data_IF_590527602687
#
_entry.id   IF_590527602687
#
_cell.length_a   1.000
_cell.length_b   1.000
_cell.length_c   1.000
_cell.angle_alpha   90.00
_cell.angle_beta   90.00
_cell.angle_gamma   90.00
#
_symmetry.space_group_name_H-M   'P 1'
#
loop_
_entity.id
_entity.type
_entity.pdbx_description
1 polymer ?
#
# COMPACT_ATOMS: atom_id res chain seq x y z
N UNK A 1 23.05 -25.06 11.53
CA UNK A 1 22.28 -24.25 10.74
C UNK A 1 23.56 -23.06 10.29
N UNK A 2 23.94 -23.05 8.95
CA UNK A 2 24.84 -22.20 8.89
C UNK A 2 24.30 -20.56 8.37
N UNK A 3 25.25 -19.35 8.43
CA UNK A 3 24.71 -18.00 8.62
C UNK A 3 24.01 -17.76 6.97
N UNK A 4 24.28 -18.58 5.80
CA UNK A 4 23.43 -18.30 4.82
C UNK A 4 22.14 -18.92 4.58
N UNK A 5 21.30 -19.50 5.80
CA UNK A 5 20.21 -19.68 5.52
C UNK A 5 19.04 -18.64 5.90
N UNK A 6 19.49 -17.08 6.32
CA UNK A 6 18.82 -16.17 7.07
C UNK A 6 17.99 -15.48 5.64
N UNK A 7 16.51 -15.74 5.61
CA UNK A 7 15.70 -14.83 4.56
C UNK A 7 15.92 -13.16 4.98
N UNK A 8 16.78 -12.56 3.68
CA UNK A 8 17.07 -11.10 3.87
C UNK A 8 15.30 -10.61 4.14
N UNK A 9 15.69 -9.55 4.84
CA UNK A 9 14.76 -8.33 5.26
C UNK A 9 14.68 -7.09 4.73
N UNK A 10 13.59 -6.49 4.62
CA UNK A 10 13.31 -5.16 4.26
C UNK A 10 13.00 -4.31 5.22
N UNK A 11 13.53 -3.75 6.01
CA UNK A 11 13.20 -2.78 7.03
C UNK A 11 12.15 -1.84 6.90
N UNK A 12 11.59 -1.75 7.74
CA UNK A 12 9.46 -0.93 7.71
C UNK A 12 10.15 0.16 7.98
N UNK A 13 11.25 1.06 8.34
CA UNK A 13 10.88 1.98 9.08
C UNK A 13 10.38 2.62 10.41
N UNK A 14 9.94 1.30 11.10
CA UNK A 14 9.42 1.20 12.16
C UNK A 14 10.31 0.59 12.91
N UNK A 15 11.12 1.14 13.85
CA UNK A 15 12.11 0.23 14.14
C UNK A 15 11.74 -0.57 15.30
N UNK A 16 10.55 -0.76 16.13
CA UNK A 16 10.28 -1.53 17.19
C UNK A 16 9.33 -2.41 16.36
N UNK A 17 8.53 -2.13 15.23
CA UNK A 17 7.80 -3.11 14.32
C UNK A 17 9.12 -4.10 13.95
N UNK A 18 10.14 -3.30 13.36
CA UNK A 18 11.13 -4.40 12.73
C UNK A 18 11.95 -5.71 13.70
N UNK A 19 12.00 -5.40 14.97
CA UNK A 19 12.41 -6.26 15.98
C UNK A 19 11.66 -7.05 16.25
N UNK A 20 9.78 -6.97 15.74
CA UNK A 20 8.99 -8.04 16.24
C UNK A 20 8.46 -8.77 15.12
N UNK A 21 8.94 -8.48 13.71
CA UNK A 21 9.25 -9.14 12.84
C UNK A 21 10.69 -9.39 12.23
N UNK A 22 11.26 -9.87 13.49
CA UNK A 22 12.74 -10.64 12.63
C UNK A 22 13.64 -9.47 12.07
N UNK A 23 13.46 -8.60 12.10
CA UNK A 23 14.26 -7.17 11.19
C UNK A 23 13.74 -6.66 9.71
N UNK A 24 12.33 -6.73 10.05
CA UNK A 24 11.08 -6.03 8.81
C UNK A 24 10.93 -7.34 7.87
N UNK A 25 10.02 -6.99 6.97
CA UNK A 25 9.26 -7.45 5.58
C UNK A 25 10.32 -8.68 5.39
N UNK A 26 9.86 -9.92 4.80
CA UNK A 26 10.53 -10.55 3.96
C UNK A 26 11.09 -10.13 2.69
N UNK A 27 12.19 -9.71 2.01
CA UNK A 27 12.42 -9.85 0.93
C UNK A 27 12.01 -10.41 -0.32
N UNK A 28 11.21 -9.85 -1.28
CA UNK A 28 10.71 -10.61 -2.34
C UNK A 28 9.54 -11.02 -1.95
N UNK A 29 8.54 -10.43 -0.52
CA UNK A 29 7.68 -11.21 -0.44
C UNK A 29 6.50 -10.40 -0.55
N UNK A 30 4.95 -10.47 -0.85
CA UNK A 30 3.87 -10.09 -0.47
C UNK A 30 3.14 -9.98 0.83
N UNK A 31 3.26 -8.76 1.27
CA UNK A 31 2.62 -8.38 2.89
C UNK A 31 1.26 -7.88 2.72
N UNK A 32 0.03 -8.01 3.57
CA UNK A 32 -0.94 -7.57 3.67
C UNK A 32 -1.14 -6.80 4.81
N UNK A 33 -1.68 -5.69 4.61
CA UNK A 33 -1.65 -4.58 5.52
C UNK A 33 -3.21 -3.97 5.67
N UNK A 34 -3.84 -4.65 6.42
CA UNK A 34 -5.80 -4.27 6.55
C UNK A 34 -5.90 -3.44 7.80
N UNK A 35 -6.95 -2.98 8.05
CA UNK A 35 -8.07 -2.12 8.91
C UNK A 35 -8.64 -1.24 8.31
N UNK A 36 -9.67 -0.58 8.65
CA UNK A 36 -10.57 0.39 8.57
C UNK A 36 -9.71 1.98 8.34
N UNK A 37 -10.74 2.46 7.49
CA UNK A 37 -10.41 3.82 7.25
C UNK A 37 -10.04 4.62 8.32
N UNK A 38 -9.10 5.38 8.21
CA UNK A 38 -8.56 6.46 9.54
C UNK A 38 -7.14 5.37 10.52
N UNK A 39 -7.25 4.32 10.32
CA UNK A 39 -5.95 3.25 11.00
C UNK A 39 -4.68 4.39 11.13
N UNK A 40 -4.31 4.52 9.82
CA UNK A 40 -3.17 4.42 9.49
C UNK A 40 -2.37 3.76 8.23
N UNK A 41 -2.89 2.90 7.55
CA UNK A 41 -2.61 2.20 6.86
C UNK A 41 -1.39 2.80 5.86
N UNK A 42 -1.69 4.08 5.17
CA UNK A 42 -0.91 4.60 4.17
C UNK A 42 -0.05 5.22 4.68
N UNK A 43 -0.23 5.32 6.08
CA UNK A 43 1.26 5.87 6.82
C UNK A 43 2.35 4.55 7.29
N UNK A 44 1.81 3.70 7.51
CA UNK A 44 2.88 2.32 7.04
C UNK A 44 3.54 1.88 5.59
N UNK A 45 2.73 2.33 4.91
CA UNK A 45 3.41 2.42 3.51
C UNK A 45 4.63 2.91 3.33
N UNK A 46 4.17 4.64 3.78
CA UNK A 46 5.22 5.66 3.15
C UNK A 46 6.23 5.47 4.30
N UNK A 47 6.42 4.86 5.39
CA UNK A 47 7.45 4.80 6.40
C UNK A 47 8.20 4.00 5.72
N UNK A 48 7.90 2.43 4.92
CA UNK A 48 8.70 1.46 4.36
C UNK A 48 9.11 2.29 2.99
N UNK A 49 8.61 2.60 2.14
CA UNK A 49 9.50 3.55 1.44
C UNK A 49 10.48 4.90 1.46
N UNK A 50 10.19 5.46 2.71
CA UNK A 50 10.74 6.28 3.05
C UNK A 50 12.57 5.67 3.79
N UNK A 51 11.95 4.73 4.98
CA UNK A 51 13.51 4.18 4.84
C UNK A 51 14.14 3.16 4.01
N UNK A 52 13.43 2.23 2.69
CA UNK A 52 13.81 1.98 1.47
C UNK A 52 15.04 2.68 0.78
N UNK A 53 13.94 4.03 0.18
CA UNK A 53 15.04 5.10 -0.53
C UNK A 53 15.79 5.29 0.12
N UNK A 54 15.88 5.28 1.68
CA UNK A 54 17.06 6.24 2.22
C UNK A 54 18.10 5.02 1.95
N UNK A 55 17.73 3.62 2.04
CA UNK A 55 19.02 2.53 1.55
C UNK A 55 19.34 2.58 0.63
N UNK A 56 18.75 3.16 -0.38
CA UNK A 56 19.20 2.95 -1.62
C UNK A 56 18.30 2.75 -3.28
N UNK A 57 17.29 1.87 -1.89
CA UNK A 57 16.04 1.13 -2.75
C UNK A 57 15.45 1.99 -4.08
N UNK A 58 15.41 1.32 -5.39
CA UNK A 58 14.67 1.98 -6.02
C UNK A 58 13.04 1.76 -5.47
N UNK A 59 11.81 2.66 -5.27
CA UNK A 59 10.69 2.12 -4.37
C UNK A 59 9.27 2.45 -5.80
N UNK A 60 8.37 1.95 -5.47
CA UNK A 60 6.76 2.23 -6.18
C UNK A 60 5.87 2.55 -5.62
N UNK A 61 5.47 3.65 -5.01
CA UNK A 61 4.04 4.02 -4.50
C UNK A 61 3.14 3.53 -5.65
N UNK A 62 1.76 2.84 -5.81
CA UNK A 62 1.07 2.58 -6.05
C UNK A 62 -0.43 3.57 -5.66
N UNK A 63 -0.50 4.65 -6.08
CA UNK A 63 -2.24 5.07 -5.61
C UNK A 63 -3.00 4.87 -6.00
N UNK A 64 -4.03 4.73 -5.61
CA UNK A 64 -5.46 4.52 -6.01
C UNK A 64 -7.07 5.39 -5.20
N UNK A 65 -6.25 5.96 -4.66
CA UNK A 65 -7.30 6.97 -3.95
C UNK A 65 -6.93 8.37 -3.33
N UNK A 66 -5.65 8.35 -2.91
CA UNK A 66 -5.08 9.66 -3.11
C UNK A 66 -4.06 10.38 -4.22
N UNK A 67 -4.02 12.04 -4.15
CA UNK A 67 -3.22 12.43 -4.92
C UNK A 67 -1.46 12.04 -4.68
N UNK A 68 -1.14 12.12 -5.80
CA UNK A 68 0.76 12.36 -4.62
C UNK A 68 0.98 13.22 -4.29
N UNK A 69 0.36 14.41 -4.21
CA UNK A 69 0.74 15.82 -3.47
C UNK A 69 0.20 15.78 -2.27
N UNK A 70 -0.79 15.09 -2.00
CA UNK A 70 -1.41 14.51 -0.75
C UNK A 70 -0.40 13.81 0.14
N UNK A 71 -0.20 12.75 -0.42
CA UNK A 71 0.53 12.06 -0.18
C UNK A 71 2.22 12.40 0.22
N UNK A 72 2.55 13.13 -0.54
CA UNK A 72 3.84 13.93 0.24
C UNK A 72 3.78 14.80 1.21
N UNK A 73 2.61 15.80 1.24
CA UNK A 73 2.35 16.41 2.05
C UNK A 73 1.75 15.75 3.51
N UNK A 74 0.75 14.80 3.29
CA UNK A 74 1.36 13.79 4.46
C UNK A 74 2.25 13.25 5.01
N UNK A 75 3.25 13.07 4.05
CA UNK A 75 4.47 12.24 4.65
C UNK A 75 5.81 13.52 5.15
N UNK A 76 5.40 14.98 4.96
CA UNK A 76 6.24 16.11 5.27
C UNK A 76 5.46 16.31 6.56
N UNK A 77 4.57 16.44 7.14
CA UNK A 77 3.49 16.28 8.16
C UNK A 77 4.20 15.48 9.43
N UNK A 78 4.83 14.46 8.86
CA UNK A 78 5.65 13.21 9.75
C UNK A 78 6.61 13.35 9.37
N UNK A 79 7.43 14.32 8.96
CA UNK A 79 9.00 14.12 8.92
C UNK A 79 9.75 13.24 7.86
N UNK A 80 8.69 12.43 6.97
CA UNK A 80 9.58 11.59 6.20
C UNK A 80 9.29 12.42 4.68
N UNK A 81 10.47 12.98 4.60
CA UNK A 81 10.47 13.83 3.47
C UNK A 81 11.14 12.91 2.19
N UNK A 82 10.03 12.76 1.35
CA UNK A 82 9.91 12.15 -0.36
C UNK A 82 10.62 12.67 -1.22
N UNK A 83 10.02 13.81 -1.37
CA UNK A 83 10.68 14.57 -2.22
C UNK A 83 11.83 14.49 -2.73
N UNK A 84 12.82 14.44 -1.97
CA UNK A 84 14.03 13.97 -2.68
C UNK A 84 14.79 13.17 -2.92
N UNK A 85 13.66 12.11 -2.89
CA UNK A 85 13.65 10.58 -3.39
C UNK A 85 12.73 10.71 -4.80
N UNK A 86 12.25 11.55 -5.02
CA UNK A 86 10.93 11.86 -5.98
C UNK A 86 11.88 12.21 -7.52
N UNK A 87 13.11 13.24 -6.66
CA UNK A 87 14.00 14.45 -7.49
C UNK A 87 15.00 13.12 -8.06
N UNK A 88 15.70 12.51 -7.36
CA UNK A 88 16.91 11.45 -7.56
C UNK A 88 16.39 10.72 -8.12
N UNK A 89 14.97 9.85 -8.98
CA UNK A 89 14.21 8.62 -9.48
C UNK A 89 14.81 7.54 -8.64
N UNK A 90 14.64 7.72 -6.83
CA UNK A 90 14.23 6.53 -6.17
C UNK A 90 13.18 6.32 -5.78
N UNK A 91 12.21 7.09 -5.68
CA UNK A 91 10.97 6.81 -5.36
C UNK A 91 10.36 7.50 -7.10
N UNK A 92 8.89 6.55 -6.90
CA UNK A 92 8.60 6.67 -8.34
C UNK A 92 6.81 6.70 -7.66
N UNK A 93 5.95 7.38 -7.91
CA UNK A 93 4.36 7.45 -7.46
C UNK A 93 3.62 7.25 -8.96
N UNK A 94 2.82 6.64 -9.01
CA UNK A 94 1.78 6.24 -9.76
C UNK A 94 0.37 5.97 -9.67
N UNK A 95 -0.48 7.35 -10.09
CA UNK A 95 -1.63 7.55 -9.33
C UNK A 95 -2.27 6.58 -11.14
N UNK A 96 -3.19 5.83 -9.99
CA UNK A 96 -4.13 4.38 -10.80
C UNK A 96 -6.01 5.57 -11.44
N UNK A 97 -6.24 6.36 -10.44
CA UNK A 97 -7.22 6.74 -10.04
C UNK A 97 -7.78 8.03 -11.50
N UNK A 98 -6.59 8.95 -11.40
CA UNK A 98 -6.72 9.87 -12.75
C UNK A 98 -6.66 8.77 -14.53
N UNK A 99 -6.29 7.61 -14.56
CA UNK A 99 -6.69 6.67 -15.75
C UNK A 99 -7.85 6.06 -15.35
N UNK A 100 -8.51 5.69 -14.25
CA UNK A 100 -9.80 5.25 -14.38
C UNK A 100 -10.82 6.84 -14.58
N UNK A 101 -10.41 7.88 -14.06
CA UNK A 101 -11.15 8.80 -14.03
C UNK A 101 -11.58 9.01 -16.21
N UNK A 102 -10.19 9.29 -16.27
CA UNK A 102 -10.42 9.60 -17.86
C UNK A 102 -10.56 8.04 -18.93
N UNK A 103 -11.18 7.06 -18.41
CA UNK A 103 -11.94 6.02 -18.72
C UNK A 103 -12.81 6.81 -18.85
N UNK A 104 -13.59 6.74 -17.75
CA UNK A 104 -15.17 6.86 -17.47
C UNK A 104 -15.59 8.23 -18.24
N UNK A 105 -14.70 9.34 -18.18
CA UNK A 105 -14.93 10.60 -19.06
C UNK A 105 -15.04 10.59 -20.63
N UNK A 106 -13.78 9.35 -20.93
CA UNK A 106 -14.03 9.12 -22.55
C UNK A 106 -15.40 8.12 -23.08
N UNK A 107 -15.83 7.38 -22.12
CA UNK A 107 -17.00 6.43 -22.54
C UNK A 107 -18.33 7.80 -21.93
N UNK A 108 -18.63 8.54 -21.42
CA UNK A 108 -19.58 9.56 -21.04
C UNK A 108 -19.58 10.11 -22.57
N UNK A 109 -18.67 10.58 -22.92
CA UNK A 109 -18.63 11.21 -24.60
C UNK A 109 -18.97 10.35 -25.52
N UNK A 110 -18.95 9.04 -25.68
CA UNK A 110 -19.77 7.87 -26.36
C UNK A 110 -21.11 7.78 -26.18
N UNK A 111 -20.97 8.27 -24.86
CA UNK A 111 -23.27 8.03 -24.77
C UNK A 111 -23.73 9.07 -25.08
N UNK A 112 -23.08 10.42 -24.98
CA UNK A 112 -23.55 11.34 -25.38
C UNK A 112 -23.69 12.28 -26.74
N UNK A 113 -23.02 11.66 -27.60
CA UNK A 113 -22.39 11.44 -29.00
C UNK A 113 -24.08 11.39 -29.51
N UNK A 114 -24.98 10.89 -29.03
CA UNK A 114 -26.24 11.18 -29.75
C UNK A 114 -27.50 12.19 -29.31
N UNK A 115 -26.28 13.24 -28.53
CA UNK A 115 -27.45 14.50 -28.28
C UNK A 115 -26.41 15.63 -28.58
N UNK A 116 -26.55 16.16 -29.78
CA UNK A 116 -25.53 17.51 -30.66
C UNK A 116 -25.51 18.41 -29.50
N UNK A 117 -24.71 18.24 -28.65
CA UNK A 117 -24.40 19.52 -27.68
C UNK A 117 -22.86 19.38 -27.11
N UNK A 118 -22.02 19.67 -28.15
CA UNK A 118 -20.48 19.68 -27.79
C UNK A 118 -20.55 20.57 -26.20
N UNK A 119 -19.76 19.83 -25.77
CA UNK A 119 -19.74 20.32 -24.39
C UNK A 119 -17.86 19.72 -24.19
N UNK A 120 -17.28 21.07 -24.84
CA UNK A 120 -16.04 21.26 -24.50
C UNK A 120 -15.39 21.62 -23.19
N UNK A 121 -15.50 20.25 -21.93
CA UNK A 121 -14.81 20.62 -20.84
C UNK A 121 -13.65 19.68 -20.60
N UNK A 122 -12.73 19.19 -21.59
CA UNK A 122 -11.62 18.68 -21.54
C UNK A 122 -10.68 19.29 -22.22
N UNK A 123 -10.96 20.01 -22.50
CA UNK A 123 -9.38 21.06 -23.00
C UNK A 123 -8.87 21.80 -21.70
N UNK A 124 -9.43 22.43 -21.02
CA UNK A 124 -9.05 23.14 -19.95
C UNK A 124 -8.30 23.02 -18.56
N UNK A 125 -7.89 21.18 -18.45
CA UNK A 125 -7.83 20.79 -17.06
C UNK A 125 -6.25 20.78 -17.84
N UNK A 126 -5.93 22.11 -18.44
CA UNK A 126 -4.31 21.98 -18.29
C UNK A 126 -3.82 21.82 -16.67
N UNK A 127 -3.13 20.63 -16.64
CA UNK A 127 -2.52 19.94 -15.96
C UNK A 127 -1.22 20.50 -15.95
N UNK A 128 -0.62 21.22 -14.59
CA UNK A 128 0.66 22.19 -14.73
C UNK A 128 1.67 21.02 -15.60
N UNK A 129 2.30 21.36 -16.63
CA UNK A 129 3.25 20.20 -17.17
C UNK A 129 4.77 20.21 -16.85
N UNK A 130 5.03 20.45 -15.66
CA UNK A 130 5.66 20.50 -14.41
C UNK A 130 6.07 19.27 -14.37
N UNK A 131 5.18 18.46 -13.87
CA UNK A 131 5.69 17.09 -13.26
C UNK A 131 5.60 16.09 -14.67
N UNK A 132 7.03 15.91 -15.67
CA UNK A 132 7.28 15.25 -16.43
C UNK A 132 7.74 13.91 -16.25
N UNK A 133 6.99 13.17 -15.54
CA UNK A 133 7.39 11.93 -15.45
C UNK A 133 6.76 10.93 -16.97
N UNK A 134 7.22 10.13 -17.31
CA UNK A 134 7.03 9.65 -18.52
C UNK A 134 5.85 8.94 -18.40
N UNK A 135 4.91 9.95 -19.28
CA UNK A 135 3.50 9.19 -20.07
C UNK A 135 3.93 7.88 -20.42
N UNK A 136 3.92 6.85 -20.24
CA UNK A 136 3.40 5.66 -21.08
C UNK A 136 2.34 5.93 -21.49
N UNK A 137 1.98 5.57 -22.79
CA UNK A 137 0.10 5.56 -23.37
C UNK A 137 -0.10 4.87 -23.15
N UNK A 138 -0.91 4.11 -21.95
CA UNK A 138 -1.76 2.98 -21.73
C UNK A 138 -3.02 3.18 -22.35
N UNK A 139 -3.46 2.13 -23.47
CA UNK A 139 -4.54 1.78 -23.80
C UNK A 139 -5.53 1.53 -23.02
N UNK A 140 -6.56 2.90 -22.31
CA UNK A 140 -7.06 2.85 -20.78
C UNK A 140 -8.58 1.56 -21.18
N UNK A 141 -8.44 0.22 -21.08
CA UNK A 141 -9.48 -0.15 -21.04
C UNK A 141 -9.42 -0.92 -20.07
N UNK A 142 -10.40 -0.53 -18.90
CA UNK A 142 -10.16 -1.40 -17.23
C UNK A 142 -8.79 -1.60 -17.15
N UNK A 143 -8.16 -0.74 -16.56
CA UNK A 143 -6.52 -1.46 -16.01
C UNK A 143 -6.70 -2.68 -14.98
N UNK A 144 -6.47 -3.98 -15.54
CA UNK A 144 -6.25 -4.69 -14.33
C UNK A 144 -5.35 -5.04 -13.60
N UNK A 145 -6.31 -5.45 -12.55
CA UNK A 145 -5.05 -6.01 -11.26
C UNK A 145 -3.27 -6.19 -11.32
N UNK A 146 -3.47 -7.05 -12.71
CA UNK A 146 -2.31 -7.56 -13.11
C UNK A 146 -1.78 -6.34 -13.91
N UNK A 147 -2.21 -5.66 -14.82
CA UNK A 147 -1.31 -4.47 -15.25
C UNK A 147 -0.88 -3.88 -13.93
N UNK A 148 -0.89 -3.54 -12.85
CA UNK A 148 -0.14 -3.15 -11.79
C UNK A 148 1.59 -3.51 -12.31
N UNK A 149 1.69 -4.54 -12.48
CA UNK A 149 3.09 -5.03 -12.91
C UNK A 149 3.76 -4.41 -13.84
N UNK A 150 2.81 -3.74 -15.04
CA UNK A 150 3.16 -2.66 -16.24
C UNK A 150 3.67 -1.05 -15.56
N UNK A 151 3.32 -0.62 -14.36
CA UNK A 151 3.90 0.48 -13.51
C UNK A 151 5.15 0.26 -13.18
N UNK A 152 5.60 -0.96 -12.57
CA UNK A 152 6.89 -1.34 -11.79
C UNK A 152 8.47 -1.58 -12.78
N UNK A 153 9.01 -0.35 -12.57
CA UNK A 153 10.22 -0.91 -13.31
C UNK A 153 11.01 -2.04 -12.69
N UNK A 154 11.73 -2.99 -13.93
CA UNK A 154 12.44 -4.12 -13.35
C UNK A 154 13.27 -3.64 -12.38
N UNK A 155 14.02 -2.54 -12.00
CA UNK A 155 14.78 -2.37 -11.27
C UNK A 155 14.56 -1.84 -9.82
N UNK A 156 13.01 -1.72 -9.32
CA UNK A 156 12.49 -1.80 -8.42
C UNK A 156 12.70 -2.80 -7.44
N UNK A 157 12.56 -2.30 -6.37
CA UNK A 157 13.02 -3.36 -5.09
C UNK A 157 12.00 -3.01 -4.27
N UNK A 158 10.98 -2.50 -4.13
CA UNK A 158 10.10 -2.24 -2.90
C UNK A 158 8.79 -1.59 -3.66
N UNK A 159 7.46 -2.17 -3.34
CA UNK A 159 6.04 -1.61 -3.98
C UNK A 159 4.95 -1.74 -2.98
N UNK A 160 4.42 -0.89 -2.61
CA UNK A 160 3.17 -0.01 -2.14
C UNK A 160 2.14 0.09 -2.84
N UNK A 161 0.99 -0.86 -2.93
CA UNK A 161 0.30 -0.82 -3.63
C UNK A 161 -1.04 -0.18 -2.71
N UNK A 162 -1.65 1.15 -2.76
CA UNK A 162 -2.26 1.93 -1.72
C UNK A 162 -3.68 2.16 -2.48
N UNK A 163 -4.73 1.66 -2.52
CA UNK A 163 -5.21 0.47 -1.63
C UNK A 163 -5.82 -0.78 -3.31
N UNK A 164 -5.23 -1.38 -2.43
CA UNK A 164 -5.37 -3.14 -3.83
C UNK A 164 -6.82 -3.52 -3.86
N UNK A 165 -7.60 -2.91 -2.56
CA UNK A 165 -8.81 -3.56 -2.83
C UNK A 165 -9.67 -2.30 -3.92
N UNK A 166 -9.80 -1.51 -4.63
CA UNK A 166 -9.83 -0.70 -5.53
C UNK A 166 -9.73 -0.95 -6.60
N UNK A 167 -8.47 -2.04 -7.25
CA UNK A 167 -7.80 -2.38 -8.33
C UNK A 167 -8.53 -3.61 -8.37
N UNK A 168 -9.37 -4.32 -7.18
CA UNK A 168 -10.40 -5.60 -7.25
C UNK A 168 -11.86 -5.10 -7.51
N UNK A 169 -12.21 -3.82 -7.65
CA UNK A 169 -13.34 -3.53 -8.15
C UNK A 169 -13.75 -4.13 -9.22
N UNK A 170 -14.84 -4.55 -9.39
CA UNK A 170 -16.10 -5.41 -10.41
C UNK A 170 -15.68 -6.82 -11.16
N UNK A 171 -14.50 -7.53 -9.90
CA UNK A 171 -13.67 -8.69 -10.51
C UNK A 171 -15.00 -9.40 -9.59
N UNK A 172 -15.17 -10.72 -10.21
CA UNK A 172 -15.41 -11.82 -9.19
C UNK A 172 -14.49 -12.23 -8.59
N UNK A 173 -14.85 -13.62 -7.37
CA UNK A 173 -14.19 -13.93 -6.24
C UNK A 173 -12.76 -14.95 -6.94
N UNK A 174 -13.09 -15.14 -8.32
CA UNK A 174 -12.13 -16.25 -8.90
C UNK A 174 -11.49 -15.80 -9.60
N UNK A 175 -11.90 -14.59 -10.09
CA UNK A 175 -11.31 -13.34 -10.76
C UNK A 175 -10.06 -12.47 -10.11
N UNK A 176 -10.14 -12.44 -8.82
CA UNK A 176 -9.23 -11.75 -8.05
C UNK A 176 -8.52 -12.79 -7.71
N UNK A 177 -8.81 -13.39 -7.50
CA UNK A 177 -7.76 -14.48 -6.63
C UNK A 177 -6.63 -15.05 -7.87
N UNK A 178 -7.52 -15.57 -8.89
CA UNK A 178 -6.36 -15.71 -10.14
C UNK A 178 -5.15 -14.91 -10.28
N UNK A 179 -5.80 -13.49 -10.41
CA UNK A 179 -5.37 -12.07 -10.67
C UNK A 179 -4.24 -11.64 -9.50
N UNK A 180 -4.47 -11.56 -8.31
CA UNK A 180 -3.91 -11.46 -7.12
C UNK A 180 -2.58 -12.46 -6.87
N UNK A 181 -3.01 -13.76 -7.08
CA UNK A 181 -1.95 -14.88 -6.91
C UNK A 181 -0.94 -15.02 -8.21
N UNK A 182 -1.64 -14.03 -9.26
CA UNK A 182 -0.71 -14.02 -10.28
C UNK A 182 0.80 -12.97 -10.23
N UNK A 183 -0.01 -11.64 -10.05
CA UNK A 183 0.47 -10.54 -9.58
C UNK A 183 1.68 -10.84 -8.55
N UNK A 184 1.35 -11.36 -7.15
CA UNK A 184 1.99 -11.60 -6.11
C UNK A 184 2.99 -12.69 -6.43
N UNK A 185 2.88 -13.76 -7.29
CA UNK A 185 4.07 -14.62 -7.84
C UNK A 185 4.98 -14.09 -8.96
N UNK A 186 4.29 -12.64 -9.73
CA UNK A 186 5.66 -12.36 -10.53
C UNK A 186 6.17 -11.02 -9.76
N UNK A 187 5.54 -10.45 -9.20
CA UNK A 187 6.73 -9.17 -8.04
C UNK A 187 7.92 -10.31 -7.06
N UNK A 188 7.11 -11.45 -6.78
CA UNK A 188 8.17 -12.66 -5.93
C UNK A 188 9.21 -13.35 -6.72
N UNK A 189 9.12 -13.26 -8.05
CA UNK A 189 9.74 -14.17 -9.01
C UNK A 189 10.50 -12.82 -9.24
N UNK A 190 10.67 -11.57 -9.57
CA UNK A 190 11.49 -10.35 -9.47
C UNK A 190 12.27 -10.04 -8.10
N UNK A 191 11.88 -10.61 -7.50
CA UNK A 191 12.13 -10.25 -5.98
C UNK A 191 12.25 -8.87 -5.67
N UNK A 192 10.72 -8.55 -5.47
CA UNK A 192 10.08 -7.13 -5.24
C UNK A 192 9.85 -7.84 -4.20
N UNK A 193 9.64 -6.68 -3.21
CA UNK A 193 9.00 -6.47 -1.75
C UNK A 193 7.95 -6.03 -1.65
N UNK A 194 6.42 -6.07 -1.64
CA UNK A 194 5.20 -5.46 -1.92
C UNK A 194 4.41 -5.35 -0.39
N UNK A 195 3.99 -4.41 -0.32
CA UNK A 195 2.72 -3.96 1.14
C UNK A 195 1.30 -3.86 0.28
N UNK A 196 0.83 -4.61 0.32
CA UNK A 196 -0.46 -4.44 -0.10
C UNK A 196 -1.73 -4.06 0.33
N UNK A 197 -2.00 -2.46 0.59
CA UNK A 197 -2.52 -2.14 1.76
C UNK A 197 -4.60 -2.27 1.26
N UNK A 198 -5.37 -2.62 1.98
CA UNK A 198 -6.51 -3.24 1.82
C UNK A 198 -7.31 -2.60 3.31
N UNK A 199 -8.78 -1.96 2.63
CA UNK A 199 -9.64 -1.77 3.90
C UNK A 199 -10.34 -3.30 4.07
N UNK A 200 -10.44 -3.02 5.34
CA UNK A 200 -11.33 -3.96 6.02
C UNK A 200 -12.91 -4.04 5.86
N UNK A 201 -13.66 -3.27 5.28
CA UNK A 201 -14.65 -2.61 4.99
C UNK A 201 -15.12 -3.68 3.54
N UNK A 202 -13.70 -3.97 2.53
CA UNK A 202 -13.83 -4.75 1.40
C UNK A 202 -14.35 -5.84 1.88
N UNK A 203 -15.08 -6.69 0.84
CA UNK A 203 -15.82 -7.78 0.65
C UNK A 203 -14.70 -9.06 1.46
N UNK A 204 -15.59 -9.57 2.49
CA UNK A 204 -14.87 -10.37 3.55
C UNK A 204 -14.41 -11.55 3.07
N UNK A 205 -14.29 -11.74 1.55
CA UNK A 205 -13.94 -13.46 0.84
C UNK A 205 -12.64 -12.55 -0.05
N UNK A 206 -12.72 -11.44 -0.60
CA UNK A 206 -11.69 -10.72 -1.34
C UNK A 206 -10.13 -10.63 -0.46
N UNK A 207 -10.44 -10.29 1.23
CA UNK A 207 -10.04 -10.13 2.43
C UNK A 207 -9.12 -11.62 2.26
N UNK A 208 -10.50 -12.48 2.62
CA UNK A 208 -9.76 -14.23 2.74
C UNK A 208 -8.62 -14.74 2.02
N UNK A 209 -9.07 -14.17 0.67
CA UNK A 209 -8.38 -14.16 -0.57
C UNK A 209 -6.62 -13.30 -0.07
N UNK A 210 -6.43 -12.43 -0.12
CA UNK A 210 -5.67 -11.80 0.02
C UNK A 210 -4.82 -12.45 1.26
N UNK A 211 -5.20 -12.97 2.23
CA UNK A 211 -4.48 -12.61 3.14
C UNK A 211 -4.07 -14.06 3.07
N UNK A 212 -4.11 -15.43 2.58
CA UNK A 212 -4.24 -16.66 1.99
C UNK A 212 -2.87 -16.54 1.14
N UNK A 213 -3.00 -15.56 0.28
CA UNK A 213 -1.99 -15.63 -0.78
C UNK A 213 -0.58 -14.80 -0.46
N UNK A 214 -0.52 -13.66 0.29
CA UNK A 214 -0.07 -13.42 1.24
C UNK A 214 1.08 -13.62 1.97
N UNK A 215 2.25 -13.47 1.97
CA UNK A 215 3.44 -14.24 3.09
C UNK A 215 3.51 -13.81 4.85
N UNK A 216 2.90 -12.34 4.64
CA UNK A 216 2.80 -11.74 5.81
C UNK A 216 1.50 -11.00 6.09
N UNK A 217 1.31 -10.90 7.22
CA UNK A 217 -0.37 -9.81 7.04
C UNK A 217 0.10 -9.36 8.67
N UNK A 218 -0.38 -7.81 8.52
CA UNK A 218 -0.64 -6.84 9.35
C UNK A 218 -1.76 -6.45 9.24
N UNK A 219 -2.62 -6.09 10.85
CA UNK A 219 -3.87 -5.70 10.94
C UNK A 219 -3.89 -4.31 12.02
N UNK A 220 -4.51 -3.71 11.43
CA UNK A 220 -4.79 -1.99 11.78
C UNK A 220 -5.94 -2.04 12.73
N UNK A 221 -6.08 -1.81 13.93
CA UNK A 221 -8.04 -1.46 14.33
C UNK A 221 -7.62 -0.22 15.18
N UNK A 222 -8.63 0.13 15.82
CA UNK A 222 -8.98 1.12 16.69
C UNK A 222 -10.26 0.35 17.99
N UNK A 223 -9.60 0.36 18.88
CA UNK A 223 -10.11 0.35 20.52
C UNK A 223 -10.87 1.21 21.66
N UNK A 224 -11.61 1.08 22.01
CA UNK A 224 -12.08 1.93 23.08
C UNK A 224 -11.13 1.23 24.41
N UNK A 225 -10.33 1.88 24.77
CA UNK A 225 -9.65 1.31 25.85
C UNK A 225 -10.34 1.51 27.10
N UNK A 226 -10.97 -0.13 28.29
CA UNK A 226 -11.92 0.09 28.62
C UNK A 226 -11.54 0.64 30.59
N UNK A 227 -10.57 1.16 30.06
CA UNK A 227 -10.09 2.00 31.60
C UNK A 227 -9.73 3.27 31.69
N UNK A 228 -9.87 3.76 30.77
CA UNK A 228 -9.66 5.25 30.11
C UNK A 228 -10.93 5.87 29.23
N UNK A 229 -11.54 5.16 28.60
CA UNK A 229 -12.76 5.27 27.31
C UNK A 229 -11.95 5.97 26.32
N UNK A 230 -10.78 5.90 26.31
CA UNK A 230 -9.72 6.69 24.90
C UNK A 230 -10.31 5.70 23.63
N UNK A 231 -10.57 6.23 22.51
CA UNK A 231 -9.91 5.08 21.11
C UNK A 231 -8.30 5.36 21.45
N UNK A 232 -7.69 4.03 21.00
CA UNK A 232 -6.48 4.37 20.55
C UNK A 232 -6.19 2.43 19.58
N UNK A 233 -5.14 3.26 19.18
CA UNK A 233 -5.11 2.37 17.99
C UNK A 233 -3.64 0.96 18.33
N UNK A 234 -3.82 -0.40 17.42
CA UNK A 234 -3.93 -1.55 17.65
C UNK A 234 -3.39 -1.81 16.30
N UNK A 235 -2.09 -2.43 16.22
CA UNK A 235 -2.07 -3.46 15.49
C UNK A 235 -1.74 -5.03 15.65
N UNK A 236 -2.23 -5.62 15.07
CA UNK A 236 -1.51 -7.30 15.56
C UNK A 236 -0.99 -7.98 14.28
N UNK A 237 -0.02 -9.01 14.32
CA UNK A 237 0.79 -9.65 12.73
C UNK A 237 0.07 -10.82 13.55
N UNK A 238 -1.41 -11.37 12.29
CA UNK A 238 -1.42 -12.52 12.59
C UNK A 238 -1.26 -13.63 11.76
N UNK A 239 0.06 -13.30 10.75
CA UNK A 239 0.49 -13.68 9.84
C UNK A 239 2.08 -13.29 9.64
N UNK A 240 2.79 -14.22 9.44
CA UNK A 240 4.37 -13.58 9.30
C UNK A 240 5.64 -15.08 9.01
N UNK A 241 5.20 -15.40 7.85
CA UNK A 241 5.54 -17.25 7.13
C UNK A 241 7.48 -16.95 7.96
N UNK A 242 7.77 -18.28 8.17
CA UNK A 242 9.71 -18.17 8.12
C UNK A 242 9.52 -17.15 9.75
N UNK A 243 9.24 -16.91 10.09
CA UNK A 243 9.34 -15.48 11.31
C UNK A 243 8.57 -15.88 12.70
N UNK A 244 9.43 -16.19 13.58
CA UNK A 244 8.93 -16.42 15.10
C UNK A 244 8.13 -14.77 15.51
N UNK A 245 6.43 -15.03 15.32
CA UNK A 245 5.44 -13.21 16.16
C UNK A 245 5.13 -14.06 17.26
N UNK A 246 4.94 -12.89 17.64
CA UNK A 246 4.10 -12.60 19.04
C UNK A 246 2.74 -12.44 18.41
N UNK A 247 1.01 -13.18 18.99
CA UNK A 247 -0.13 -12.62 18.36
C UNK A 247 -0.72 -11.54 18.92
N UNK A 248 0.67 -10.59 20.16
CA UNK A 248 -0.21 -9.81 20.93
C UNK A 248 -0.75 -8.68 20.20
N UNK A 249 -1.33 -7.69 20.85
CA UNK A 249 -2.13 -6.55 20.39
C UNK A 249 -1.37 -5.56 20.56
N UNK A 250 -0.48 -4.91 19.65
CA UNK A 250 0.65 -4.20 20.03
C UNK A 250 -0.14 -2.31 19.84
N UNK A 251 0.15 -1.74 20.91
CA UNK A 251 -0.19 -0.05 21.05
C UNK A 251 0.49 0.55 20.19
N UNK A 252 -0.03 1.54 19.04
CA UNK A 252 0.93 2.64 18.71
C UNK A 252 0.10 3.55 18.73
N UNK A 253 1.07 5.02 18.28
CA UNK A 253 0.74 6.39 18.33
C UNK A 253 0.90 6.84 16.86
N UNK A 254 0.05 7.76 15.87
CA UNK A 254 0.56 8.20 14.66
C UNK A 254 0.94 10.11 15.48
N UNK A 255 2.50 10.11 15.83
CA UNK A 255 3.33 11.28 16.16
C UNK A 255 3.54 12.09 14.90
N UNK A 256 3.83 13.36 14.94
CA UNK A 256 4.92 14.62 14.18
C UNK A 256 5.88 13.65 13.54
N UNK A 257 6.44 12.56 14.44
CA UNK A 257 7.88 11.58 14.17
C UNK A 257 7.49 10.53 13.31
N UNK A 258 6.11 10.45 13.05
CA UNK A 258 5.53 9.13 12.47
C UNK A 258 4.69 8.10 13.40
N UNK A 259 4.52 7.14 12.88
CA UNK A 259 4.58 5.76 13.70
C UNK A 259 5.20 5.33 14.96
N UNK A 260 4.74 5.23 16.27
CA UNK A 260 5.21 5.13 17.22
C UNK A 260 4.96 3.57 17.87
N UNK A 261 5.15 2.36 18.22
CA UNK A 261 4.67 1.53 18.86
C UNK A 261 5.01 1.91 20.68
N UNK A 262 4.24 1.44 21.08
CA UNK A 262 3.87 1.72 22.65
C UNK A 262 4.37 0.31 23.08
N UNK A 263 5.81 0.50 24.01
CA UNK A 263 5.77 -1.09 25.34
C UNK A 263 4.83 -1.66 25.26
N UNK A 264 4.62 -3.08 25.88
CA UNK A 264 3.63 -3.43 26.39
C UNK A 264 3.51 -3.38 27.36
N UNK A 265 2.70 -2.64 28.30
CA UNK A 265 2.43 -2.44 29.75
C UNK A 265 1.22 -2.29 29.32
N UNK A 266 0.32 -3.27 29.63
CA UNK A 266 -1.10 -3.56 29.24
C UNK A 266 -1.45 -5.01 28.51
N UNK A 267 -1.48 -6.04 29.82
CA UNK A 267 -2.03 -7.02 29.52
C UNK A 267 -3.58 -6.75 29.50
N UNK A 268 -4.44 -6.82 28.09
CA UNK A 268 -5.52 -6.66 28.06
C UNK A 268 -6.02 -7.73 28.82
N UNK A 269 -6.36 -7.61 29.59
CA UNK A 269 -7.39 -9.05 30.27
C UNK A 269 -8.62 -9.26 29.24
N UNK A 270 -8.55 -10.45 28.76
CA UNK A 270 -9.69 -10.97 28.14
C UNK A 270 -10.80 -10.87 28.71
N UNK A 271 -11.69 -10.49 28.76
CA UNK A 271 -13.22 -10.33 29.36
C UNK A 271 -13.67 -11.05 28.16
N UNK A 272 -14.49 -12.21 28.72
CA UNK A 272 -14.98 -13.63 28.12
C UNK A 272 -16.32 -13.19 27.45
#
# INVERSE_FOLDING_TARGET
MEPSDRMERVPTGIENLDKKIGGGYPQGKGILLTGVPGTGKTIFGLHLLYQSCSDGKKCVLIATEESPEDLLEQAGMLGLKLEPFLENGLLSIKQVLEIRAGAVARAAHIVDGFNNTEIDLIEECELDRSFRHDQVGFNIGTMDLVDVVKLIPDDAKVVVVDNVGVLAFGLDIKQFRDKFDTLNRVLSAKQITVVYVMDDAAYQLTHQIADYSTHGAIKLFVKENPYTGKMERFLSIPKMRSTSISLDFILFDITATGIQLKGSKGKLIDVG
#
